data_IF_797976827050
#
_entry.id   IF_797976827050
#
_cell.length_a   1.000
_cell.length_b   1.000
_cell.length_c   1.000
_cell.angle_alpha   90.00
_cell.angle_beta   90.00
_cell.angle_gamma   90.00
#
_symmetry.space_group_name_H-M   'P 1'
#
loop_
_entity.id
_entity.type
_entity.pdbx_description
1 polymer ?
#
# COMPACT_ATOMS: atom_id res chain seq x y z
N UNK A 1 -8.24 16.34 35.88
CA UNK A 1 -7.57 16.01 34.58
C UNK A 1 -8.59 16.77 33.89
N UNK A 2 -8.60 17.41 32.67
CA UNK A 2 -9.33 17.66 31.20
C UNK A 2 -8.75 16.72 30.21
N UNK A 3 -9.92 16.45 29.30
CA UNK A 3 -9.67 15.88 28.42
C UNK A 3 -11.07 16.37 27.15
N UNK A 4 -10.57 15.78 26.13
CA UNK A 4 -12.04 15.62 24.97
C UNK A 4 -11.86 14.66 24.29
N UNK A 5 -13.03 14.13 23.96
CA UNK A 5 -13.50 13.07 22.93
C UNK A 5 -14.33 13.71 22.12
N UNK A 6 -13.48 12.34 20.85
CA UNK A 6 -14.20 12.81 19.46
C UNK A 6 -14.50 11.49 19.02
N UNK A 7 -15.02 11.54 17.68
CA UNK A 7 -15.33 10.35 16.87
C UNK A 7 -14.58 9.69 15.84
N UNK A 8 -13.99 8.84 15.15
CA UNK A 8 -13.32 8.12 13.78
C UNK A 8 -13.22 6.74 13.74
N UNK A 9 -12.57 6.64 12.93
CA UNK A 9 -12.94 5.14 12.70
C UNK A 9 -11.59 4.09 12.53
N UNK A 10 -12.43 2.69 12.91
CA UNK A 10 -11.27 1.82 12.61
C UNK A 10 -11.48 0.91 11.72
N UNK A 11 -10.28 0.80 10.61
CA UNK A 11 -10.60 -0.71 9.88
C UNK A 11 -9.33 -1.62 9.53
N UNK A 12 -9.77 -2.84 9.65
CA UNK A 12 -8.95 -3.41 8.85
C UNK A 12 -8.40 -3.03 7.35
N UNK A 13 -6.89 -3.09 7.49
CA UNK A 13 -6.47 -2.53 6.34
C UNK A 13 -6.19 -3.66 5.14
N UNK A 14 -5.59 -4.23 5.85
CA UNK A 14 -4.96 -5.54 4.96
C UNK A 14 -6.51 -6.09 4.10
N UNK A 15 -7.78 -6.06 4.90
CA UNK A 15 -8.94 -6.52 4.50
C UNK A 15 -9.44 -6.07 3.26
N UNK A 16 -9.17 -4.37 3.59
CA UNK A 16 -9.90 -3.66 3.07
C UNK A 16 -9.08 -3.36 1.19
N UNK A 17 -7.82 -3.73 1.33
CA UNK A 17 -7.42 -3.87 -0.14
C UNK A 17 -8.20 -5.16 -0.39
N UNK A 18 -8.03 -6.41 0.20
CA UNK A 18 -8.91 -7.80 -0.51
C UNK A 18 -10.29 -7.60 -1.06
N UNK A 19 -10.86 -6.85 -0.66
CA UNK A 19 -12.19 -5.97 -0.68
C UNK A 19 -12.11 -5.43 -2.12
N UNK A 20 -10.91 -4.75 -2.22
CA UNK A 20 -11.09 -4.23 -3.60
C UNK A 20 -10.56 -5.30 -4.86
N UNK A 21 -9.39 -6.01 -4.16
CA UNK A 21 -8.98 -7.03 -5.56
C UNK A 21 -10.03 -7.79 -5.70
N UNK A 22 -11.26 -8.49 -4.57
CA UNK A 22 -12.37 -8.97 -5.16
C UNK A 22 -13.11 -8.42 -5.82
N UNK A 23 -13.07 -6.69 -5.72
CA UNK A 23 -14.19 -6.08 -6.35
C UNK A 23 -13.73 -6.07 -8.28
N UNK A 24 -12.45 -6.14 -8.09
CA UNK A 24 -11.61 -6.64 -9.30
C UNK A 24 -12.40 -7.54 -9.98
N UNK A 25 -12.14 -8.62 -9.64
CA UNK A 25 -12.89 -9.82 -10.14
C UNK A 25 -14.04 -9.98 -10.48
N UNK A 26 -14.83 -9.52 -9.80
CA UNK A 26 -16.28 -8.90 -9.77
C UNK A 26 -16.21 -8.83 -10.74
N UNK A 27 -15.82 -7.39 -11.24
CA UNK A 27 -16.28 -6.82 -12.37
C UNK A 27 -15.51 -7.05 -13.89
N UNK A 28 -15.02 -8.31 -13.99
CA UNK A 28 -14.12 -9.28 -14.69
C UNK A 28 -12.79 -8.42 -15.03
N UNK A 29 -12.39 -8.12 -14.20
CA UNK A 29 -10.90 -7.67 -14.09
C UNK A 29 -9.74 -8.91 -13.73
N UNK A 30 -8.78 -8.84 -14.10
CA UNK A 30 -7.79 -9.88 -13.68
C UNK A 30 -6.93 -9.44 -12.02
N UNK A 31 -6.81 -10.50 -11.15
CA UNK A 31 -5.64 -9.90 -10.15
C UNK A 31 -4.60 -10.75 -10.31
N UNK A 32 -3.60 -10.61 -10.08
CA UNK A 32 -2.03 -11.36 -9.97
C UNK A 32 -1.64 -11.01 -9.32
N UNK A 33 -1.17 -12.16 -8.07
CA UNK A 33 -0.39 -11.89 -6.60
C UNK A 33 0.99 -12.61 -7.21
N UNK A 34 1.91 -12.67 -6.79
CA UNK A 34 3.33 -13.28 -6.54
C UNK A 34 3.97 -13.07 -8.54
N UNK A 35 3.01 -11.70 -8.75
CA UNK A 35 3.63 -11.32 -10.22
C UNK A 35 4.22 -10.20 -10.06
N UNK A 36 5.96 -10.43 -10.29
CA UNK A 36 6.40 -9.03 -10.05
C UNK A 36 6.56 -8.44 -11.46
N UNK A 37 6.18 -6.75 -11.76
CA UNK A 37 6.08 -6.80 -12.97
C UNK A 37 7.91 -6.30 -13.07
N UNK A 38 8.56 -6.50 -14.51
CA UNK A 38 10.13 -6.50 -14.31
C UNK A 38 10.34 -5.02 -15.13
N UNK A 39 9.30 -4.92 -16.27
CA UNK A 39 9.81 -3.64 -17.13
C UNK A 39 8.43 -3.18 -18.01
N UNK A 40 8.38 -2.21 -18.28
CA UNK A 40 7.44 -1.67 -19.09
C UNK A 40 7.80 -0.43 -19.66
N UNK A 41 7.68 -0.38 -21.44
CA UNK A 41 8.04 0.67 -22.09
C UNK A 41 6.66 0.79 -23.50
N UNK A 42 6.87 1.85 -23.82
CA UNK A 42 5.76 1.95 -24.87
C UNK A 42 6.64 1.78 -26.36
N UNK A 43 5.60 0.72 -27.09
CA UNK A 43 5.96 0.44 -28.51
C UNK A 43 4.78 1.08 -29.78
N UNK A 44 5.12 1.55 -30.33
CA UNK A 44 3.44 1.07 -31.68
C UNK A 44 2.33 2.51 -30.79
N UNK A 45 2.70 2.90 -30.04
CA UNK A 45 1.41 3.61 -29.10
C UNK A 45 0.79 2.69 -28.15
N UNK A 46 0.82 1.70 -27.87
CA UNK A 46 0.51 0.87 -26.58
C UNK A 46 1.93 0.77 -26.01
N UNK A 47 1.75 0.49 -24.47
CA UNK A 47 2.34 -0.34 -23.48
C UNK A 47 2.54 -1.82 -23.52
N UNK A 48 4.20 -2.18 -23.36
CA UNK A 48 4.75 -3.62 -23.46
C UNK A 48 4.81 -3.63 -21.83
N UNK A 49 4.42 -4.42 -21.18
CA UNK A 49 4.68 -4.82 -19.92
C UNK A 49 5.16 -6.39 -19.72
N UNK A 50 6.37 -6.20 -19.07
CA UNK A 50 6.66 -7.65 -18.99
C UNK A 50 6.93 -7.71 -17.32
N UNK A 51 6.76 -9.20 -17.21
CA UNK A 51 6.32 -9.46 -15.46
C UNK A 51 7.18 -10.90 -15.58
N UNK A 52 7.33 -11.09 -13.73
CA UNK A 52 7.79 -12.29 -13.43
C UNK A 52 6.79 -13.39 -12.50
N UNK A 53 6.46 -14.55 -12.45
CA UNK A 53 6.49 -15.58 -11.51
C UNK A 53 7.30 -15.03 -10.46
N UNK A 54 7.40 -14.71 -8.85
CA UNK A 54 8.65 -14.27 -8.19
C UNK A 54 8.87 -16.03 -7.36
N UNK A 55 8.56 -17.24 -7.52
CA UNK A 55 8.68 -18.21 -7.29
C UNK A 55 9.41 -19.22 -8.59
N UNK A 56 8.17 -18.96 -9.30
CA UNK A 56 9.05 -20.16 -10.78
C UNK A 56 9.41 -19.78 -11.95
N UNK A 57 9.76 -18.22 -11.71
CA UNK A 57 10.33 -17.67 -13.09
C UNK A 57 9.60 -17.82 -14.08
N UNK A 58 8.30 -17.98 -14.30
CA UNK A 58 7.67 -17.66 -15.27
C UNK A 58 7.61 -16.53 -15.88
N UNK A 59 7.97 -16.26 -17.32
CA UNK A 59 7.74 -14.96 -17.44
C UNK A 59 6.35 -14.78 -18.21
N UNK A 60 5.66 -13.30 -18.06
CA UNK A 60 4.68 -12.92 -18.89
C UNK A 60 4.55 -11.29 -19.25
N UNK A 61 4.00 -11.72 -20.73
CA UNK A 61 4.26 -10.25 -21.74
C UNK A 61 2.40 -9.69 -21.80
N UNK A 62 2.11 -8.36 -21.72
CA UNK A 62 1.13 -8.30 -21.99
C UNK A 62 1.15 -6.65 -22.90
N UNK A 63 0.22 -6.30 -23.23
CA UNK A 63 0.31 -5.22 -24.08
C UNK A 63 -0.81 -4.36 -23.58
N UNK A 64 -1.00 -3.02 -23.55
CA UNK A 64 -1.97 -1.92 -22.49
C UNK A 64 -2.19 -0.45 -23.35
N UNK A 65 -3.30 -0.31 -23.38
CA UNK A 65 -3.13 0.83 -23.71
C UNK A 65 -2.97 2.09 -22.56
N UNK A 66 -3.37 1.68 -21.37
CA UNK A 66 -2.60 2.31 -20.89
C UNK A 66 -2.27 2.11 -19.23
N UNK A 67 -0.94 2.77 -18.55
CA UNK A 67 -0.66 1.89 -17.43
C UNK A 67 -0.64 2.91 -15.92
N UNK A 68 -0.78 2.15 -14.92
CA UNK A 68 -0.25 2.97 -13.49
C UNK A 68 0.68 2.70 -12.96
N UNK A 69 1.25 3.38 -12.60
CA UNK A 69 2.11 3.04 -11.72
C UNK A 69 2.01 3.50 -9.95
N UNK A 70 1.23 2.73 -9.04
CA UNK A 70 0.71 2.43 -8.27
C UNK A 70 1.39 1.68 -6.72
N UNK A 71 3.11 1.63 -7.63
CA UNK A 71 4.01 0.64 -6.55
C UNK A 71 4.16 1.01 -5.12
N UNK A 72 3.71 2.13 -4.70
CA UNK A 72 4.04 2.69 -3.28
C UNK A 72 5.27 3.12 -3.02
N UNK A 73 6.04 2.62 -1.73
CA UNK A 73 7.20 3.36 -1.57
C UNK A 73 8.38 2.98 -3.22
N UNK A 74 8.04 1.94 -3.60
CA UNK A 74 8.72 1.12 -4.83
C UNK A 74 8.51 2.44 -6.71
N UNK A 75 7.61 3.99 -6.40
CA UNK A 75 6.79 4.36 -7.22
C UNK A 75 8.13 4.60 -8.21
N UNK A 76 9.24 5.22 -7.43
CA UNK A 76 10.66 6.27 -8.27
C UNK A 76 11.15 5.21 -8.67
N UNK A 77 11.49 4.02 -7.78
CA UNK A 77 12.75 2.92 -8.36
C UNK A 77 12.11 1.98 -9.35
N UNK A 78 10.77 2.05 -9.87
CA UNK A 78 9.84 1.42 -10.95
C UNK A 78 10.32 2.11 -12.03
N UNK A 79 9.72 3.31 -12.00
CA UNK A 79 10.58 4.84 -12.85
C UNK A 79 11.88 4.42 -13.18
N UNK A 80 12.92 4.78 -12.41
CA UNK A 80 14.18 4.28 -12.70
C UNK A 80 15.00 2.94 -13.23
N UNK A 81 14.21 2.14 -12.98
CA UNK A 81 14.54 0.53 -13.31
C UNK A 81 13.99 0.08 -14.39
N UNK A 82 12.47 -0.05 -14.01
CA UNK A 82 11.65 -0.56 -14.86
C UNK A 82 11.37 0.19 -15.80
N UNK A 83 11.45 1.07 -16.08
CA UNK A 83 10.36 2.25 -17.07
C UNK A 83 11.88 2.89 -17.73
N UNK A 84 13.23 3.48 -17.08
CA UNK A 84 14.28 3.64 -17.55
C UNK A 84 13.36 5.65 -18.09
N UNK A 85 12.42 5.89 -16.87
CA UNK A 85 11.73 6.94 -17.70
C UNK A 85 12.11 7.77 -16.12
N UNK A 86 11.97 9.51 -16.23
CA UNK A 86 12.32 10.51 -15.20
C UNK A 86 11.11 10.50 -14.53
N UNK A 87 11.35 9.89 -13.45
CA UNK A 87 10.36 9.87 -12.30
C UNK A 87 9.78 11.64 -12.14
N UNK A 88 8.55 12.13 -12.40
CA UNK A 88 8.38 13.73 -11.99
C UNK A 88 8.44 14.27 -10.41
N UNK A 89 8.25 12.89 -9.83
CA UNK A 89 8.83 13.99 -8.13
C UNK A 89 9.68 12.96 -7.12
N UNK A 90 10.17 13.25 -6.80
CA UNK A 90 11.11 12.71 -5.33
C UNK A 90 10.26 11.78 -4.24
N UNK A 91 10.63 10.75 -3.74
CA UNK A 91 9.69 10.13 -2.68
C UNK A 91 10.27 10.31 -1.43
N UNK A 92 10.10 10.67 -0.27
CA UNK A 92 10.69 10.75 0.74
C UNK A 92 9.85 9.45 1.93
N UNK A 93 10.81 8.54 2.34
CA UNK A 93 10.46 7.16 2.75
C UNK A 93 10.75 7.52 4.51
N UNK A 94 9.40 7.83 5.06
CA UNK A 94 9.44 8.04 6.42
C UNK A 94 8.55 6.83 7.18
N UNK A 95 9.46 6.11 8.29
CA UNK A 95 9.30 4.73 8.41
C UNK A 95 8.44 5.18 10.27
N UNK A 96 7.51 4.57 9.98
CA UNK A 96 6.55 4.78 11.22
C UNK A 96 6.39 2.88 12.23
N UNK A 97 6.53 2.86 12.98
CA UNK A 97 6.37 1.41 13.65
C UNK A 97 5.35 1.62 15.12
N UNK A 98 4.33 -0.07 15.10
CA UNK A 98 3.84 -0.36 16.56
C UNK A 98 4.59 -1.13 17.54
N UNK A 99 3.48 -1.57 18.39
CA UNK A 99 4.38 -2.22 19.38
C UNK A 99 2.77 -2.93 19.75
N UNK A 100 2.44 -4.23 19.86
CA UNK A 100 1.29 -5.07 20.70
C UNK A 100 1.72 -5.76 22.43
N UNK A 101 0.66 -5.05 22.94
CA UNK A 101 1.18 -5.68 24.26
C UNK A 101 -0.06 -6.03 25.22
N UNK A 102 -0.49 -6.63 26.20
CA UNK A 102 -1.74 -7.01 26.69
C UNK A 102 -2.18 -5.77 26.99
N UNK A 103 -3.78 -6.19 26.98
CA UNK A 103 -4.72 -4.78 27.17
C UNK A 103 -4.62 -4.01 28.32
N UNK A 104 -4.17 -2.82 28.23
CA UNK A 104 -3.38 -1.85 29.02
C UNK A 104 -4.68 -1.17 30.36
N UNK A 105 -6.24 -1.41 29.84
CA UNK A 105 -7.15 -1.07 30.26
C UNK A 105 -8.41 -1.78 29.57
N UNK A 106 -9.63 -1.88 30.46
CA UNK A 106 -10.96 -2.41 29.78
C UNK A 106 -12.17 -1.56 28.86
N UNK A 107 -11.71 0.04 29.20
CA UNK A 107 -12.01 0.70 28.30
C UNK A 107 -12.33 0.60 26.82
N UNK A 108 -13.54 1.14 25.81
CA UNK A 108 -13.60 0.71 24.55
C UNK A 108 -13.08 2.02 23.33
N UNK A 109 -12.50 3.07 24.13
CA UNK A 109 -11.98 4.32 23.66
C UNK A 109 -10.62 3.68 23.24
N UNK A 110 -10.04 4.70 22.47
CA UNK A 110 -8.71 4.54 22.31
C UNK A 110 -8.35 6.44 22.31
N UNK A 111 -7.12 6.27 23.10
CA UNK A 111 -6.31 7.55 23.12
C UNK A 111 -5.65 7.61 22.39
N UNK A 112 -5.52 9.19 22.32
CA UNK A 112 -4.45 10.19 21.41
C UNK A 112 -3.57 10.86 22.75
N UNK A 113 -2.12 10.28 22.92
CA UNK A 113 -1.50 11.40 23.58
C UNK A 113 -0.59 12.12 22.85
N UNK A 114 -0.68 13.68 23.68
CA UNK A 114 0.38 14.60 22.58
C UNK A 114 1.66 14.28 23.65
N UNK A 115 3.17 14.23 23.03
CA UNK A 115 4.36 13.82 23.20
C UNK A 115 4.66 15.22 23.12
N UNK A 116 6.17 15.25 24.10
CA UNK A 116 6.58 16.40 24.52
C UNK A 116 7.42 17.05 23.40
N UNK A 117 7.39 16.17 22.25
CA UNK A 117 8.36 16.24 20.79
C UNK A 117 7.22 17.15 19.47
N UNK A 118 5.92 17.46 20.53
CA UNK A 118 4.59 17.58 19.39
C UNK A 118 3.99 16.26 18.83
N UNK A 119 4.61 15.21 18.58
CA UNK A 119 3.89 14.72 17.84
C UNK A 119 2.41 13.84 18.66
N UNK A 120 1.97 13.05 18.00
CA UNK A 120 0.72 12.28 18.45
C UNK A 120 1.12 10.83 18.28
N UNK A 121 0.80 10.51 19.87
CA UNK A 121 0.92 8.77 20.13
C UNK A 121 -0.61 8.39 19.87
N UNK A 122 -0.98 6.79 19.28
CA UNK A 122 -2.32 6.16 19.38
C UNK A 122 -2.01 5.09 20.30
N UNK A 123 -3.17 4.62 21.51
CA UNK A 123 -3.00 3.87 22.51
C UNK A 123 -4.25 3.56 21.86
N UNK A 124 -4.72 1.99 21.11
CA UNK A 124 -5.82 1.78 20.33
C UNK A 124 -6.28 0.48 20.75
N UNK A 125 -6.96 -0.47 21.44
CA UNK A 125 -7.68 -1.57 21.76
C UNK A 125 -7.66 -2.00 20.74
N UNK A 126 -7.06 -3.55 21.14
CA UNK A 126 -7.08 -4.12 19.66
C UNK A 126 -7.35 -5.84 19.71
N UNK A 127 -7.93 -6.35 19.21
CA UNK A 127 -8.55 -7.84 19.30
C UNK A 127 -8.72 -8.53 20.55
N UNK A 128 -10.34 -7.93 20.97
CA UNK A 128 -10.38 -8.26 22.34
C UNK A 128 -9.81 -9.62 23.47
#
# INVERSE_FOLDING_TARGET
MRGFEYSDCWVDDARLVLANAQMVVRKGGEVRTRTRAISAKRENGLWIVEAEDIDSGEKFTWQARGLVNATGPWVKQFFDEGMHLRSPYGIRLIKGSHIVVPRVHTQKQAYILQNEDKRIVFVIPWDG
#
